data_IF_478335663740
#
_entry.id   IF_478335663740
#
_cell.length_a   1.000
_cell.length_b   1.000
_cell.length_c   1.000
_cell.angle_alpha   90.00
_cell.angle_beta   90.00
_cell.angle_gamma   90.00
#
_symmetry.space_group_name_H-M   'P 1'
#
loop_
_entity.id
_entity.type
_entity.pdbx_description
1 polymer ?
#
# COMPACT_ATOMS: atom_id res chain seq x y z
N UNK A 1 -0.01 -5.30 -39.86
CA UNK A 1 0.19 -6.12 -38.36
C UNK A 1 1.66 -6.61 -38.62
N UNK A 2 2.69 -5.98 -38.20
CA UNK A 2 3.51 -5.92 -37.23
C UNK A 2 3.34 -5.92 -35.79
N UNK A 3 3.50 -7.16 -35.36
CA UNK A 3 3.83 -6.79 -33.73
C UNK A 3 4.99 -6.53 -33.57
N UNK A 4 5.15 -5.25 -32.70
CA UNK A 4 5.95 -4.23 -31.85
C UNK A 4 6.71 -5.05 -30.87
N UNK A 5 7.93 -5.52 -31.15
CA UNK A 5 8.43 -5.67 -30.34
C UNK A 5 8.35 -5.46 -28.49
N UNK A 6 7.98 -6.20 -27.46
CA UNK A 6 8.11 -5.29 -26.17
C UNK A 6 9.55 -4.19 -25.86
N UNK A 7 8.96 -2.84 -26.47
CA UNK A 7 10.86 -2.35 -26.75
C UNK A 7 11.28 -2.04 -25.34
N UNK A 8 12.17 -2.58 -25.18
CA UNK A 8 13.41 -2.52 -23.91
C UNK A 8 13.97 -0.84 -24.58
N UNK A 9 13.77 -0.54 -23.67
CA UNK A 9 14.08 0.92 -23.99
C UNK A 9 13.70 2.01 -22.88
N UNK A 10 14.33 3.18 -22.98
CA UNK A 10 13.64 4.40 -22.36
C UNK A 10 12.92 5.40 -23.37
N UNK A 11 12.03 5.60 -22.94
CA UNK A 11 10.65 6.57 -23.72
C UNK A 11 10.82 8.12 -22.92
N UNK A 12 10.88 9.14 -23.74
CA UNK A 12 10.75 10.66 -23.21
C UNK A 12 9.66 11.24 -23.88
N UNK A 13 8.76 11.38 -22.66
CA UNK A 13 7.64 12.14 -22.96
C UNK A 13 7.34 13.38 -22.60
N UNK A 14 7.23 14.86 -23.41
CA UNK A 14 7.35 15.29 -23.17
C UNK A 14 6.12 16.35 -22.77
N UNK A 15 5.92 17.87 -22.47
CA UNK A 15 4.95 18.34 -22.07
C UNK A 15 3.80 18.60 -23.59
N UNK A 16 2.45 18.19 -22.95
CA UNK A 16 1.30 17.53 -23.86
C UNK A 16 1.47 16.21 -25.00
N UNK A 17 2.66 15.60 -24.76
CA UNK A 17 2.48 13.93 -25.27
C UNK A 17 1.77 13.62 -24.85
N UNK A 18 1.02 12.51 -25.63
CA UNK A 18 0.37 10.93 -25.13
C UNK A 18 1.17 10.03 -24.30
N UNK A 19 1.02 9.79 -23.11
CA UNK A 19 1.71 8.71 -22.54
C UNK A 19 1.70 7.51 -23.06
N UNK A 20 3.20 6.54 -23.89
CA UNK A 20 2.81 5.03 -24.58
C UNK A 20 1.63 4.07 -23.22
N UNK A 21 0.69 3.42 -23.85
CA UNK A 21 -0.42 2.77 -23.46
C UNK A 21 0.10 1.31 -22.89
N UNK A 22 1.61 1.21 -22.56
CA UNK A 22 2.09 0.30 -21.77
C UNK A 22 3.83 0.45 -21.23
N UNK A 23 4.08 0.31 -19.84
CA UNK A 23 5.48 0.75 -19.09
C UNK A 23 5.76 -0.19 -18.45
N UNK A 24 6.69 -0.58 -17.60
CA UNK A 24 7.32 -1.17 -16.40
C UNK A 24 7.89 -0.33 -15.56
N UNK A 25 8.43 1.11 -16.19
CA UNK A 25 8.17 1.71 -15.09
C UNK A 25 8.44 3.44 -15.74
N UNK A 26 8.05 4.30 -14.80
CA UNK A 26 7.66 5.74 -15.24
C UNK A 26 8.57 6.94 -14.00
N UNK A 27 8.92 7.40 -14.15
CA UNK A 27 9.67 9.07 -13.72
C UNK A 27 8.77 10.16 -14.18
N UNK A 28 9.23 11.21 -13.27
CA UNK A 28 8.30 12.10 -13.66
C UNK A 28 9.87 13.58 -13.06
N UNK A 29 10.17 13.98 -14.41
CA UNK A 29 11.44 14.75 -13.65
C UNK A 29 10.72 16.36 -12.89
N UNK A 30 10.35 17.08 -11.78
CA UNK A 30 10.34 17.78 -11.29
C UNK A 30 11.21 18.52 -11.25
N UNK A 31 10.92 20.04 -10.54
CA UNK A 31 12.26 20.84 -10.32
C UNK A 31 12.10 21.88 -11.27
N UNK A 32 12.99 22.71 -11.10
CA UNK A 32 13.12 24.28 -11.95
C UNK A 32 13.48 24.09 -12.96
N UNK A 33 12.54 24.92 -13.94
CA UNK A 33 13.02 25.22 -15.28
C UNK A 33 13.43 26.61 -15.74
N UNK A 34 14.28 26.52 -16.67
CA UNK A 34 15.42 27.88 -16.76
C UNK A 34 14.26 28.96 -17.25
N UNK A 35 14.74 30.20 -16.90
CA UNK A 35 13.90 31.00 -17.34
C UNK A 35 14.15 31.54 -18.42
N UNK A 36 15.29 31.59 -19.44
CA UNK A 36 16.02 32.13 -20.82
C UNK A 36 16.42 30.83 -21.13
N UNK A 37 16.50 30.75 -22.21
CA UNK A 37 16.84 29.84 -23.20
C UNK A 37 18.63 30.01 -23.20
N UNK A 38 19.47 30.55 -22.63
CA UNK A 38 20.48 31.08 -22.26
C UNK A 38 21.11 29.87 -21.18
N UNK A 39 20.00 29.71 -20.55
CA UNK A 39 20.35 28.89 -18.87
C UNK A 39 20.12 27.05 -19.41
N UNK A 40 20.95 26.05 -19.06
CA UNK A 40 20.79 24.97 -19.43
C UNK A 40 19.42 24.01 -18.50
N UNK A 41 18.62 23.22 -19.05
CA UNK A 41 18.29 22.28 -18.00
C UNK A 41 19.10 21.20 -17.78
N UNK A 42 19.04 21.04 -16.45
CA UNK A 42 19.00 19.87 -15.74
C UNK A 42 18.58 18.59 -16.49
N UNK A 43 17.51 18.63 -17.12
CA UNK A 43 16.63 17.43 -17.15
C UNK A 43 17.36 16.37 -18.56
N UNK A 44 18.26 17.11 -19.35
CA UNK A 44 18.76 16.21 -20.24
C UNK A 44 19.73 15.80 -20.06
N UNK A 45 20.89 16.08 -18.86
CA UNK A 45 21.36 15.35 -17.80
C UNK A 45 20.98 13.87 -17.27
N UNK A 46 19.63 14.21 -16.47
CA UNK A 46 19.02 13.31 -15.79
C UNK A 46 18.61 12.30 -16.88
N UNK A 47 18.22 12.63 -17.82
CA UNK A 47 17.68 11.52 -18.94
C UNK A 47 18.52 10.91 -19.51
N UNK A 48 20.05 11.27 -19.63
CA UNK A 48 20.85 10.59 -19.76
C UNK A 48 21.74 9.71 -18.69
N UNK A 49 21.29 10.25 -17.68
CA UNK A 49 21.39 9.46 -16.24
C UNK A 49 20.90 8.44 -16.32
N UNK A 50 19.49 8.41 -16.26
CA UNK A 50 18.30 7.09 -16.31
C UNK A 50 18.32 6.15 -17.45
N UNK A 51 19.29 6.68 -18.77
CA UNK A 51 19.31 5.51 -19.45
C UNK A 51 20.91 4.98 -19.38
N UNK A 52 21.13 5.35 -18.78
CA UNK A 52 22.75 4.69 -18.47
C UNK A 52 22.48 3.79 -17.56
N UNK A 53 21.55 4.19 -16.42
CA UNK A 53 21.68 3.61 -15.08
C UNK A 53 20.83 2.58 -15.33
N UNK A 54 19.38 2.89 -16.05
CA UNK A 54 18.20 1.86 -16.25
C UNK A 54 18.73 0.20 -16.48
N UNK A 55 18.55 -0.75 -15.91
CA UNK A 55 18.81 -1.92 -16.11
C UNK A 55 17.35 -2.79 -15.63
N UNK A 56 16.45 -2.40 -15.91
CA UNK A 56 15.09 -3.16 -15.77
C UNK A 56 14.82 -3.96 -17.16
N UNK A 57 14.14 -5.07 -17.47
CA UNK A 57 13.72 -6.03 -18.35
C UNK A 57 12.88 -4.77 -19.34
N UNK A 58 12.45 -4.02 -19.14
CA UNK A 58 11.26 -3.63 -19.93
C UNK A 58 11.43 -1.85 -20.12
N UNK A 59 9.97 -1.50 -20.39
CA UNK A 59 10.30 0.02 -21.12
C UNK A 59 10.56 0.70 -19.74
N UNK A 60 11.43 1.85 -19.48
CA UNK A 60 11.25 3.05 -18.48
C UNK A 60 10.34 4.20 -18.95
N UNK A 61 9.11 5.00 -18.84
CA UNK A 61 8.79 6.39 -19.58
C UNK A 61 9.27 7.42 -18.82
N UNK A 62 10.13 8.54 -18.88
CA UNK A 62 10.16 9.80 -18.52
C UNK A 62 9.70 11.08 -18.88
N UNK A 63 8.64 11.29 -17.89
CA UNK A 63 7.53 12.70 -18.08
C UNK A 63 8.55 13.98 -18.15
N UNK A 64 8.77 14.46 -18.71
CA UNK A 64 9.32 16.12 -18.84
C UNK A 64 8.58 17.06 -19.11
N UNK A 65 8.24 18.04 -18.22
CA UNK A 65 7.42 18.63 -17.99
C UNK A 65 7.93 19.89 -18.99
N UNK A 66 8.95 20.12 -19.45
CA UNK A 66 9.50 20.82 -20.79
C UNK A 66 8.97 20.87 -22.18
N UNK A 67 8.57 21.58 -23.11
CA UNK A 67 8.16 21.31 -24.54
C UNK A 67 9.20 20.74 -25.52
N UNK A 68 8.99 19.48 -25.77
CA UNK A 68 10.04 19.40 -27.06
C UNK A 68 10.69 20.26 -27.86
N UNK A 69 9.59 21.02 -28.53
CA UNK A 69 9.95 22.03 -29.17
C UNK A 69 9.31 23.62 -28.76
N UNK A 70 9.91 24.49 -28.60
CA UNK A 70 9.58 25.69 -28.19
C UNK A 70 8.51 25.69 -26.84
N UNK A 71 8.14 27.22 -27.15
CA UNK A 71 7.10 27.62 -25.74
C UNK A 71 5.50 27.32 -26.27
N UNK A 72 4.61 26.96 -25.64
CA UNK A 72 3.47 26.77 -26.13
C UNK A 72 2.47 27.70 -25.32
N UNK A 73 1.58 28.72 -25.92
CA UNK A 73 0.80 29.56 -24.86
C UNK A 73 -0.58 28.64 -24.15
N UNK A 74 -0.40 27.76 -23.92
CA UNK A 74 -1.77 27.01 -23.37
C UNK A 74 -1.33 26.27 -21.99
N UNK A 75 -1.61 27.63 -21.22
CA UNK A 75 -1.16 27.07 -19.55
C UNK A 75 -1.60 26.14 -18.78
N UNK A 76 -3.09 25.77 -19.23
CA UNK A 76 -4.39 25.01 -18.59
C UNK A 76 -3.89 23.58 -18.80
N UNK A 77 -3.66 23.82 -20.41
CA UNK A 77 -3.31 21.90 -20.86
C UNK A 77 -1.78 21.59 -20.15
N UNK A 78 -0.56 22.58 -20.34
CA UNK A 78 0.20 22.00 -19.03
C UNK A 78 0.00 22.01 -18.07
N UNK A 79 -0.50 22.54 -16.66
CA UNK A 79 -0.62 22.55 -15.65
C UNK A 79 -1.72 20.89 -15.77
N UNK A 80 -2.59 20.46 -16.51
CA UNK A 80 -3.40 19.23 -16.50
C UNK A 80 -2.50 18.05 -16.76
N UNK A 81 -1.52 17.83 -17.75
CA UNK A 81 -0.98 17.27 -18.51
C UNK A 81 0.23 16.68 -16.94
N UNK A 82 0.77 18.05 -16.34
CA UNK A 82 1.83 17.87 -15.35
C UNK A 82 1.44 17.35 -14.76
N UNK A 83 -0.01 17.78 -13.92
CA UNK A 83 -0.83 16.75 -12.82
C UNK A 83 -0.65 15.32 -13.05
N UNK A 84 -1.69 15.21 -14.46
CA UNK A 84 -1.97 13.94 -14.60
C UNK A 84 -0.51 12.68 -14.78
N UNK A 85 0.37 13.61 -15.31
CA UNK A 85 1.68 12.66 -15.09
C UNK A 85 2.73 12.57 -13.69
N UNK A 86 2.58 13.95 -13.32
CA UNK A 86 2.56 13.36 -11.59
C UNK A 86 2.47 12.27 -11.06
N UNK A 87 0.87 12.05 -11.11
CA UNK A 87 -0.25 10.86 -11.39
C UNK A 87 0.26 9.79 -11.65
N UNK A 88 0.83 9.24 -13.09
CA UNK A 88 1.47 7.94 -13.57
C UNK A 88 2.22 7.47 -13.07
N UNK A 89 3.49 8.35 -12.75
CA UNK A 89 4.56 8.20 -12.01
C UNK A 89 5.17 7.13 -11.02
N UNK A 90 5.94 6.12 -11.29
CA UNK A 90 6.20 5.87 -10.07
C UNK A 90 7.27 6.63 -9.02
N UNK A 91 7.87 7.20 -9.55
CA UNK A 91 9.02 7.64 -8.99
C UNK A 91 8.63 9.70 -8.92
N UNK A 92 8.86 10.30 -8.59
CA UNK A 92 9.23 12.07 -8.83
C UNK A 92 10.59 12.21 -8.27
N UNK A 93 10.88 12.45 -9.25
CA UNK A 93 12.48 13.07 -8.97
C UNK A 93 12.65 14.80 -9.08
N UNK A 94 12.78 14.99 -7.97
CA UNK A 94 12.67 16.43 -7.54
C UNK A 94 14.78 16.54 -7.25
N UNK A 95 14.67 17.25 -8.85
CA UNK A 95 16.40 17.86 -8.54
C UNK A 95 16.65 19.49 -8.45
N UNK A 96 16.59 20.23 -7.48
CA UNK A 96 16.44 21.55 -7.30
C UNK A 96 17.80 21.75 -7.13
N UNK A 97 18.39 22.31 -8.33
CA UNK A 97 19.81 22.62 -8.56
C UNK A 97 19.44 24.40 -8.51
N UNK A 98 18.49 25.41 -7.59
CA UNK A 98 18.24 26.59 -7.82
C UNK A 98 18.99 27.28 -7.61
N UNK A 99 18.83 28.83 -8.53
CA UNK A 99 19.71 29.85 -8.70
C UNK A 99 18.12 30.64 -8.35
N UNK A 100 18.26 31.81 -7.67
CA UNK A 100 17.45 32.74 -7.38
C UNK A 100 17.36 33.61 -8.92
N UNK A 101 17.89 33.64 -9.53
CA UNK A 101 17.77 34.72 -10.92
C UNK A 101 17.64 33.97 -12.19
N UNK A 102 18.13 32.51 -12.19
CA UNK A 102 17.55 32.22 -13.16
C UNK A 102 17.20 30.85 -13.55
N UNK A 103 16.98 30.17 -12.16
CA UNK A 103 16.35 28.65 -12.25
C UNK A 103 15.63 28.80 -10.40
N UNK A 104 14.87 29.70 -10.00
CA UNK A 104 14.29 29.46 -8.69
C UNK A 104 13.31 28.58 -7.60
N UNK A 105 12.86 28.24 -8.83
CA UNK A 105 11.99 26.89 -8.13
C UNK A 105 10.68 26.84 -7.15
N UNK A 106 10.33 28.46 -7.84
CA UNK A 106 8.92 28.89 -6.75
C UNK A 106 7.76 27.57 -7.01
N UNK A 107 7.37 27.41 -8.55
CA UNK A 107 6.27 26.50 -8.60
C UNK A 107 6.65 24.78 -8.22
N UNK A 108 8.07 24.66 -8.14
CA UNK A 108 8.50 23.49 -7.48
C UNK A 108 8.30 23.30 -6.10
N UNK A 109 8.02 24.68 -5.22
CA UNK A 109 8.27 24.22 -3.74
C UNK A 109 6.85 24.07 -3.30
N UNK A 110 5.71 24.15 -4.39
CA UNK A 110 4.02 23.63 -4.41
C UNK A 110 4.50 22.56 -4.59
N UNK A 111 4.75 22.24 -5.74
CA UNK A 111 4.82 20.35 -6.20
C UNK A 111 5.35 19.48 -4.76
N UNK A 112 6.65 20.14 -4.37
CA UNK A 112 7.09 19.46 -3.60
C UNK A 112 6.29 19.08 -1.74
N UNK A 113 5.89 20.54 -1.83
CA UNK A 113 4.51 20.16 -0.68
C UNK A 113 3.30 19.56 -0.90
N UNK A 114 2.70 19.29 -2.53
CA UNK A 114 2.12 18.06 -2.83
C UNK A 114 2.19 16.59 -2.40
N UNK A 115 3.65 16.42 -3.17
CA UNK A 115 4.09 15.57 -3.07
C UNK A 115 4.91 14.60 -1.89
N UNK A 116 5.54 15.00 -1.48
CA UNK A 116 6.97 14.65 -0.86
C UNK A 116 6.51 13.82 0.00
N UNK A 117 5.41 13.56 0.46
CA UNK A 117 4.94 12.28 1.99
C UNK A 117 3.62 11.47 1.13
N UNK A 118 4.10 11.68 -0.45
CA UNK A 118 3.18 10.38 -1.09
C UNK A 118 3.94 8.85 -1.49
N UNK A 119 5.33 9.19 -0.62
CA UNK A 119 6.24 7.70 -0.84
C UNK A 119 6.15 7.42 -1.95
N UNK A 120 6.33 8.30 -2.57
CA UNK A 120 7.25 8.29 -4.35
C UNK A 120 8.21 8.97 -4.43
N UNK A 121 8.75 9.54 -4.30
CA UNK A 121 9.45 11.02 -4.00
C UNK A 121 11.26 10.63 -3.51
N UNK A 122 12.25 11.12 -4.35
CA UNK A 122 13.34 11.32 -4.05
C UNK A 122 13.84 12.91 -4.28
N UNK A 123 14.71 13.52 -3.51
CA UNK A 123 15.02 14.55 -3.79
C UNK A 123 16.51 15.26 -3.59
N UNK A 124 16.83 15.85 -4.87
CA UNK A 124 18.34 16.32 -5.00
C UNK A 124 18.45 17.76 -4.94
N UNK A 125 19.98 18.63 -4.44
CA UNK A 125 20.12 19.26 -4.78
C UNK A 125 21.61 20.05 -4.45
N UNK A 126 22.31 20.40 -5.30
CA UNK A 126 23.65 20.93 -4.78
C UNK A 126 23.67 21.47 -3.74
N UNK A 127 24.49 21.08 -2.63
CA UNK A 127 25.02 21.90 -1.29
C UNK A 127 24.64 22.84 -1.18
N UNK A 128 25.58 23.84 -2.39
CA UNK A 128 25.77 25.31 -2.54
C UNK A 128 24.25 26.17 -2.84
N UNK A 129 23.45 25.12 -3.63
CA UNK A 129 21.79 25.54 -4.04
C UNK A 129 20.87 26.62 -2.66
N UNK A 130 21.05 27.76 -2.85
CA UNK A 130 20.10 28.65 -1.58
C UNK A 130 18.96 28.10 -1.31
N UNK A 131 18.38 28.37 -0.20
CA UNK A 131 17.24 28.40 0.34
C UNK A 131 16.55 26.90 -0.15
N UNK A 132 17.08 25.57 -0.18
CA UNK A 132 16.58 24.11 0.06
C UNK A 132 16.34 23.57 1.61
N UNK A 133 17.35 24.19 2.54
CA UNK A 133 17.04 23.85 3.99
C UNK A 133 15.81 23.29 4.09
N UNK A 134 14.56 23.86 3.98
CA UNK A 134 12.81 23.39 4.30
C UNK A 134 12.53 22.52 3.39
N UNK A 135 13.14 22.19 1.97
CA UNK A 135 12.32 21.28 1.70
C UNK A 135 13.42 19.96 2.49
N UNK A 136 14.52 20.02 2.52
CA UNK A 136 15.10 19.11 3.17
C UNK A 136 14.90 18.76 4.39
N UNK A 137 14.17 19.57 5.55
CA UNK A 137 13.72 19.31 6.71
C UNK A 137 12.43 18.13 6.36
N UNK A 138 11.76 18.91 5.52
CA UNK A 138 10.23 17.81 5.50
C UNK A 138 10.87 16.48 4.40
N UNK A 139 11.84 16.23 3.77
CA UNK A 139 12.67 14.96 3.19
C UNK A 139 12.44 14.30 4.55
N UNK A 140 13.99 15.12 5.59
CA UNK A 140 14.33 14.45 6.11
C UNK A 140 13.02 13.51 7.17
N UNK A 141 11.75 14.72 7.84
CA UNK A 141 10.75 14.29 8.25
C UNK A 141 9.84 13.04 7.71
N UNK A 142 9.64 12.86 6.63
CA UNK A 142 9.08 12.05 5.99
C UNK A 142 9.78 10.81 5.34
N UNK A 143 11.18 10.25 5.60
CA UNK A 143 11.73 9.68 5.03
C UNK A 143 12.59 9.65 3.75
N UNK A 144 12.23 10.70 2.72
CA UNK A 144 12.80 10.92 1.43
C UNK A 144 14.19 10.65 1.60
N UNK A 145 14.47 9.73 0.47
CA UNK A 145 16.05 9.90 0.04
C UNK A 145 16.46 11.16 -0.19
N UNK A 146 17.32 11.46 0.21
CA UNK A 146 18.09 12.76 -0.22
C UNK A 146 19.57 12.28 -0.80
N UNK A 147 20.05 13.41 -2.14
CA UNK A 147 21.26 13.26 -2.68
C UNK A 147 22.12 14.94 -2.96
N UNK A 148 22.87 15.07 -3.25
CA UNK A 148 24.05 16.33 -3.16
C UNK A 148 23.90 16.71 -4.80
N UNK A 149 23.56 15.52 -5.52
CA UNK A 149 24.21 15.68 -7.26
C UNK A 149 23.11 14.99 -7.97
N UNK A 150 23.22 15.09 -9.33
CA UNK A 150 21.79 14.64 -9.96
C UNK A 150 22.00 13.18 -10.23
N UNK A 151 23.31 12.59 -10.32
CA UNK A 151 23.48 11.10 -10.93
C UNK A 151 23.27 10.13 -9.68
N UNK A 152 23.13 10.92 -8.46
CA UNK A 152 23.26 10.08 -6.98
C UNK A 152 21.60 10.05 -6.78
N UNK A 153 21.06 11.21 -7.31
CA UNK A 153 19.32 11.22 -6.95
C UNK A 153 18.43 10.80 -7.96
N UNK A 154 18.98 10.11 -9.75
CA UNK A 154 18.77 9.06 -10.11
C UNK A 154 19.23 7.55 -9.93
N UNK A 155 20.16 7.68 -8.81
CA UNK A 155 20.46 6.18 -8.74
C UNK A 155 18.71 5.55 -7.64
N UNK A 156 18.87 6.95 -6.93
CA UNK A 156 18.07 6.70 -5.78
C UNK A 156 16.63 6.65 -6.50
N UNK A 157 16.25 7.02 -6.98
CA UNK A 157 15.03 6.80 -7.88
C UNK A 157 14.70 5.10 -8.14
N UNK A 158 15.69 4.96 -9.24
CA UNK A 158 16.33 3.75 -9.60
C UNK A 158 15.94 2.56 -8.91
N UNK A 159 16.79 2.72 -7.64
CA UNK A 159 16.95 1.52 -6.51
C UNK A 159 15.82 1.15 -6.13
N UNK A 160 14.77 2.44 -5.96
CA UNK A 160 13.40 2.40 -5.61
C UNK A 160 12.42 1.92 -6.47
N UNK A 161 12.63 1.66 -7.75
CA UNK A 161 11.97 1.30 -8.99
C UNK A 161 11.80 0.13 -8.98
N UNK A 162 13.23 -0.79 -8.89
CA UNK A 162 13.97 -1.82 -8.98
C UNK A 162 13.94 -2.39 -10.22
N UNK A 163 13.41 -3.10 -10.71
CA UNK A 163 13.05 -4.31 -11.77
C UNK A 163 12.24 -3.30 -12.59
N UNK A 164 11.45 -2.82 -12.38
CA UNK A 164 9.73 -2.37 -12.86
C UNK A 164 9.30 -3.46 -12.78
N UNK A 165 7.83 -3.31 -13.46
CA UNK A 165 6.91 -4.14 -13.67
C UNK A 165 5.73 -4.37 -14.71
N UNK A 166 5.80 -4.73 -15.66
CA UNK A 166 4.51 -4.41 -17.01
C UNK A 166 3.11 -4.23 -16.58
N UNK A 167 2.97 -3.06 -16.76
CA UNK A 167 1.45 -2.50 -16.85
C UNK A 167 0.31 -1.70 -18.11
N UNK A 168 -0.56 -2.42 -17.96
CA UNK A 168 -1.33 -1.40 -19.46
C UNK A 168 -2.30 -0.72 -18.54
N UNK A 169 -3.22 0.06 -19.83
CA UNK A 169 -4.33 0.54 -19.62
C UNK A 169 -4.27 1.49 -18.67
N UNK A 170 -5.45 1.01 -17.51
CA UNK A 170 -5.20 1.79 -16.05
C UNK A 170 -4.73 1.02 -15.11
N UNK A 171 -3.59 0.28 -14.81
CA UNK A 171 -2.46 -0.68 -14.43
C UNK A 171 -1.74 0.59 -14.23
N UNK A 172 -1.49 1.24 -15.22
CA UNK A 172 -0.50 2.52 -15.20
C UNK A 172 -0.90 3.57 -13.75
N UNK A 173 -1.99 4.04 -13.85
CA UNK A 173 -2.05 4.71 -12.89
C UNK A 173 -1.86 4.02 -11.59
N UNK A 174 -1.74 3.35 -10.90
CA UNK A 174 -0.97 2.33 -9.99
C UNK A 174 0.76 2.76 -9.41
N UNK A 175 0.63 3.63 -8.90
CA UNK A 175 2.51 3.55 -8.77
C UNK A 175 3.16 2.45 -8.00
N UNK A 176 4.03 2.02 -8.25
CA UNK A 176 5.22 0.32 -9.04
C UNK A 176 5.17 -0.06 -7.84
N UNK A 177 5.36 0.95 -6.71
CA UNK A 177 5.71 0.38 -5.08
C UNK A 177 4.32 0.35 -4.15
N UNK A 178 3.00 0.58 -4.70
CA UNK A 178 1.64 -0.18 -4.69
C UNK A 178 1.64 -1.06 -5.15
N UNK A 179 1.78 -0.96 -6.68
CA UNK A 179 1.62 -2.49 -7.15
C UNK A 179 1.77 -3.69 -7.41
N UNK A 180 3.01 -3.50 -6.52
CA UNK A 180 3.87 -5.03 -5.78
C UNK A 180 3.38 -5.66 -4.22
N UNK A 181 2.76 -4.28 -3.62
CA UNK A 181 1.98 -4.96 -2.53
C UNK A 181 0.59 -6.82 -2.84
N UNK A 182 1.34 -6.85 -1.77
CA UNK A 182 0.39 -8.49 -1.92
C UNK A 182 -1.03 -8.17 -1.88
N UNK A 183 -1.96 -7.69 -1.16
CA UNK A 183 -3.20 -7.15 -0.80
C UNK A 183 -3.44 -6.54 -1.91
N UNK A 184 -3.28 -5.40 -2.54
CA UNK A 184 -3.11 -4.95 -4.06
C UNK A 184 -3.47 -6.05 -5.00
N UNK A 185 -2.50 -6.87 -5.21
CA UNK A 185 -2.25 -8.20 -6.01
C UNK A 185 -3.41 -8.85 -5.60
N UNK A 186 -3.95 -9.29 -4.50
CA UNK A 186 -4.78 -10.35 -4.18
C UNK A 186 -6.04 -9.87 -4.48
N UNK A 187 -6.79 -8.38 -4.11
CA UNK A 187 -7.39 -7.46 -4.82
C UNK A 187 -7.75 -7.40 -6.25
N UNK A 188 -6.28 -7.28 -6.81
CA UNK A 188 -7.00 -7.00 -8.37
C UNK A 188 -6.97 -8.49 -9.19
N UNK A 189 -6.52 -9.80 -8.82
CA UNK A 189 -6.37 -10.81 -9.12
C UNK A 189 -8.05 -10.94 -9.15
N UNK A 190 -8.46 -10.83 -7.58
CA UNK A 190 -9.79 -11.04 -7.74
C UNK A 190 -10.83 -10.34 -8.73
N UNK A 191 -10.92 -9.57 -9.18
CA UNK A 191 -11.46 -8.92 -10.14
C UNK A 191 -11.09 -9.10 -11.57
N UNK A 192 -9.78 -9.27 -12.10
CA UNK A 192 -9.83 -10.06 -13.28
C UNK A 192 -10.48 -11.17 -13.41
N UNK A 193 -10.41 -12.37 -12.25
CA UNK A 193 -11.21 -13.37 -11.97
C UNK A 193 -12.55 -13.38 -12.54
N UNK A 194 -13.68 -12.04 -11.87
CA UNK A 194 -14.97 -11.80 -12.16
C UNK A 194 -14.89 -10.94 -13.62
N UNK A 195 -13.52 -11.33 -14.08
CA UNK A 195 -13.82 -10.45 -15.96
C UNK A 195 -13.70 -9.02 -15.84
N UNK A 196 -13.89 -8.35 -14.41
CA UNK A 196 -13.65 -7.07 -14.36
C UNK A 196 -12.20 -6.74 -15.28
N UNK A 197 -12.57 -5.48 -15.65
CA UNK A 197 -11.04 -4.50 -16.34
C UNK A 197 -10.86 -3.00 -15.56
N UNK A 198 -9.57 -2.89 -15.11
CA UNK A 198 -9.03 -1.62 -14.30
C UNK A 198 -9.24 -0.53 -15.75
N UNK A 199 -10.15 0.43 -15.27
CA UNK A 199 -9.45 1.25 -16.60
C UNK A 199 -8.97 2.44 -16.25
N UNK A 200 -9.18 2.77 -14.51
CA UNK A 200 -7.99 3.67 -13.76
C UNK A 200 -8.26 3.90 -12.89
N UNK A 201 -7.10 4.35 -11.81
CA UNK A 201 -6.70 4.37 -10.36
C UNK A 201 -6.13 5.67 -10.23
N UNK A 202 -6.61 5.90 -8.61
CA UNK A 202 -6.06 7.60 -8.13
C UNK A 202 -5.84 6.94 -6.69
N UNK A 203 -4.58 7.27 -6.19
CA UNK A 203 -4.10 6.64 -5.04
C UNK A 203 -4.26 8.24 -3.82
N UNK A 204 -5.35 7.35 -3.20
CA UNK A 204 -6.43 8.19 -2.40
C UNK A 204 -5.09 8.46 -0.90
N UNK A 205 -4.39 7.27 -0.21
CA UNK A 205 -3.67 7.90 1.02
C UNK A 205 -2.69 6.50 1.09
N UNK A 206 -1.48 6.52 1.58
CA UNK A 206 -0.75 5.37 1.48
C UNK A 206 -0.50 5.40 3.20
N UNK A 207 -0.61 4.87 4.20
CA UNK A 207 -0.12 5.11 5.67
C UNK A 207 0.15 3.23 5.88
N UNK A 208 1.81 3.12 6.65
CA UNK A 208 2.21 2.19 6.72
C UNK A 208 2.31 1.05 5.64
N UNK A 209 1.47 0.10 5.83
CA UNK A 209 0.88 -0.98 5.08
C UNK A 209 -0.37 -1.08 4.46
N UNK A 210 -1.26 0.19 5.05
CA UNK A 210 -2.74 0.65 4.28
C UNK A 210 -2.22 1.08 3.19
N UNK A 211 -3.66 1.06 2.46
CA UNK A 211 -3.73 1.93 1.25
C UNK A 211 -5.35 2.29 0.69
N UNK A 212 -5.47 3.17 0.14
CA UNK A 212 -6.06 3.25 -0.62
C UNK A 212 -6.57 3.90 -2.23
N UNK A 213 -7.29 3.20 -2.99
CA UNK A 213 -7.29 3.47 -4.14
C UNK A 213 -9.20 4.11 -4.65
N UNK A 214 -9.05 5.25 -5.62
CA UNK A 214 -10.15 5.70 -6.16
C UNK A 214 -10.06 4.63 -7.45
N UNK A 215 -10.96 3.79 -7.85
CA UNK A 215 -11.18 2.95 -9.06
C UNK A 215 -12.53 3.80 -9.65
N UNK A 216 -12.04 3.47 -11.39
CA UNK A 216 -12.87 2.89 -12.19
C UNK A 216 -12.38 1.77 -12.78
N UNK A 217 -13.56 0.94 -12.60
CA UNK A 217 -13.80 -0.08 -12.97
C UNK A 217 -14.55 -0.67 -14.25
N UNK A 218 -14.40 -0.98 -15.66
CA UNK A 218 -15.55 -1.89 -15.79
C UNK A 218 -16.07 -3.50 -15.82
N UNK A 219 -17.11 -3.25 -15.35
CA UNK A 219 -17.90 -4.44 -14.83
C UNK A 219 -18.62 -5.17 -15.40
N UNK A 220 -17.55 -6.12 -16.33
CA UNK A 220 -18.35 -7.62 -17.07
C UNK A 220 -19.89 -7.90 -17.30
N UNK A 221 -19.78 -8.42 -15.61
CA UNK A 221 -21.17 -9.07 -15.68
C UNK A 221 -22.30 -7.79 -15.73
N UNK A 222 -22.19 -6.83 -15.72
CA UNK A 222 -23.10 -5.52 -15.81
C UNK A 222 -23.04 -4.72 -16.72
N UNK A 223 -22.09 -4.33 -17.64
CA UNK A 223 -21.38 -4.07 -19.11
C UNK A 223 -21.81 -2.71 -18.85
N UNK A 224 -21.25 -2.35 -17.41
CA UNK A 224 -20.95 -0.94 -16.95
C UNK A 224 -19.87 -0.64 -16.59
N UNK A 225 -19.35 0.75 -16.66
CA UNK A 225 -18.21 1.48 -15.78
C UNK A 225 -18.45 1.95 -14.47
N UNK A 226 -18.17 1.75 -13.35
CA UNK A 226 -18.27 2.56 -12.03
C UNK A 226 -16.98 3.08 -11.61
N UNK A 227 -16.97 4.53 -11.32
CA UNK A 227 -16.04 4.76 -10.91
C UNK A 227 -16.14 5.96 -9.59
N UNK A 228 -17.17 5.75 -8.85
CA UNK A 228 -17.58 6.11 -7.53
C UNK A 228 -17.12 5.51 -6.44
N UNK A 229 -16.25 4.95 -6.33
CA UNK A 229 -15.71 3.67 -4.78
C UNK A 229 -14.32 3.84 -4.52
N UNK A 230 -13.64 4.10 -3.48
CA UNK A 230 -12.64 3.41 -2.67
C UNK A 230 -12.22 2.29 -2.64
N UNK A 231 -11.56 1.41 -3.06
CA UNK A 231 -10.50 0.45 -2.48
C UNK A 231 -10.07 0.46 -1.52
N UNK A 232 -10.21 -0.09 -0.46
CA UNK A 232 -8.94 0.32 0.75
C UNK A 232 -8.27 -1.47 0.84
N UNK A 233 -7.04 -1.15 1.10
CA UNK A 233 -6.49 -2.59 1.42
C UNK A 233 -5.55 -2.76 2.55
N UNK A 234 -4.82 -3.96 3.17
CA UNK A 234 -4.31 -4.06 4.08
C UNK A 234 -3.71 -5.48 4.36
N UNK A 235 -2.30 -5.91 4.82
CA UNK A 235 -2.22 -7.55 4.69
C UNK A 235 -3.82 -8.35 5.41
N UNK A 236 -3.65 -9.29 4.67
CA UNK A 236 -4.74 -10.35 5.32
C UNK A 236 -3.95 -10.66 6.57
N UNK A 237 -5.01 -11.20 7.81
CA UNK A 237 -5.10 -11.88 8.92
C UNK A 237 -4.67 -12.98 9.12
N UNK A 238 -4.57 -14.10 10.00
CA UNK A 238 -4.31 -14.81 10.24
C UNK A 238 -4.76 -15.01 11.61
N UNK A 239 -6.31 -15.91 11.79
CA UNK A 239 -6.84 -15.97 13.37
C UNK A 239 -7.24 -17.45 13.76
N UNK A 240 -7.35 -17.34 15.22
CA UNK A 240 -7.35 -18.83 15.71
C UNK A 240 -8.63 -18.69 16.92
N UNK A 241 -9.65 -19.36 16.84
CA UNK A 241 -10.66 -19.78 17.40
C UNK A 241 -10.21 -20.67 18.26
N UNK A 242 -9.46 -20.59 19.37
CA UNK A 242 -9.51 -21.21 20.68
C UNK A 242 -10.94 -21.31 21.60
N UNK A 243 -11.62 -22.88 21.50
CA UNK A 243 -12.51 -23.20 22.08
C UNK A 243 -12.05 -24.57 23.05
N UNK A 244 -12.65 -24.44 23.96
CA UNK A 244 -13.32 -25.83 24.85
C UNK A 244 -14.75 -26.57 24.45
N UNK A 245 -15.35 -27.19 23.81
CA UNK A 245 -16.23 -27.52 24.04
C UNK A 245 -17.31 -27.97 25.48
N UNK A 246 -18.62 -27.16 25.23
CA UNK A 246 -19.74 -27.39 26.30
C UNK A 246 -20.38 -28.61 25.95
N UNK A 247 -21.20 -29.02 27.12
CA UNK A 247 -22.77 -29.82 26.62
C UNK A 247 -23.31 -29.21 25.29
N UNK A 248 -23.67 -28.06 25.47
CA UNK A 248 -24.34 -27.37 24.64
C UNK A 248 -23.25 -26.44 23.61
N UNK A 249 -24.01 -25.57 22.57
CA UNK A 249 -22.77 -25.08 21.88
C UNK A 249 -23.15 -23.45 22.71
N UNK A 250 -24.20 -23.03 23.64
CA UNK A 250 -24.31 -21.88 24.34
C UNK A 250 -22.92 -22.12 25.50
N UNK A 251 -23.18 -23.30 25.92
CA UNK A 251 -22.02 -23.65 27.08
C UNK A 251 -20.48 -23.62 26.59
N UNK A 252 -19.80 -23.89 25.18
CA UNK A 252 -18.67 -24.07 24.38
C UNK A 252 -18.18 -22.77 24.90
N UNK A 253 -16.82 -23.01 25.46
CA UNK A 253 -16.16 -21.61 26.33
C UNK A 253 -14.95 -21.16 25.05
N UNK A 254 -14.85 -20.01 24.51
CA UNK A 254 -14.60 -19.25 23.52
C UNK A 254 -13.30 -18.33 24.30
N UNK A 255 -12.06 -18.20 23.71
CA UNK A 255 -10.91 -17.41 24.27
C UNK A 255 -11.11 -16.44 23.41
N UNK A 256 -11.27 -15.02 23.82
CA UNK A 256 -10.99 -13.99 23.56
C UNK A 256 -9.73 -13.08 23.80
N UNK A 257 -9.32 -11.66 23.27
CA UNK A 257 -8.32 -10.84 23.44
C UNK A 257 -9.42 -9.83 23.28
N UNK A 258 -9.05 -9.14 24.24
CA UNK A 258 -9.35 -7.78 24.49
C UNK A 258 -8.30 -6.65 24.17
N UNK A 259 -8.70 -5.39 23.40
CA UNK A 259 -7.70 -4.58 22.85
C UNK A 259 -7.97 -3.17 22.73
N UNK A 260 -6.79 -2.30 22.95
CA UNK A 260 -7.22 -0.60 22.52
C UNK A 260 -6.99 -0.80 21.34
N UNK A 261 -8.83 -0.08 20.43
CA UNK A 261 -8.38 -0.09 18.48
C UNK A 261 -9.17 1.80 18.68
N UNK A 262 -7.98 2.57 18.37
CA UNK A 262 -8.42 3.49 17.70
C UNK A 262 -9.70 3.38 16.72
N UNK A 263 -10.34 3.01 15.96
CA UNK A 263 -11.23 2.79 15.40
C UNK A 263 -12.69 1.85 15.98
N UNK A 264 -12.71 1.75 17.02
CA UNK A 264 -13.69 1.25 17.80
C UNK A 264 -14.66 2.28 18.74
N UNK A 265 -15.70 1.93 18.37
CA UNK A 265 -16.74 2.92 18.90
C UNK A 265 -16.42 2.77 20.27
N UNK A 266 -16.41 2.09 20.76
CA UNK A 266 -16.31 1.59 22.20
C UNK A 266 -14.77 1.74 23.18
N UNK A 267 -13.87 2.24 22.53
CA UNK A 267 -12.54 2.05 22.59
C UNK A 267 -11.57 0.73 22.63
N UNK A 268 -12.46 -0.18 23.10
CA UNK A 268 -11.72 -1.27 22.31
C UNK A 268 -12.52 -2.44 21.92
N UNK A 269 -11.55 -3.59 21.37
CA UNK A 269 -12.23 -4.97 20.43
C UNK A 269 -11.86 -5.75 21.45
N UNK A 270 -12.88 -6.91 21.42
CA UNK A 270 -12.75 -8.51 21.63
C UNK A 270 -13.01 -9.00 20.70
N UNK A 271 -11.92 -9.94 20.39
CA UNK A 271 -11.64 -10.36 19.40
C UNK A 271 -11.02 -11.83 19.27
N UNK A 272 -10.79 -12.60 18.78
CA UNK A 272 -10.23 -14.07 18.72
C UNK A 272 -8.69 -13.80 18.18
N UNK A 273 -7.70 -14.61 18.98
CA UNK A 273 -6.51 -14.54 18.72
C UNK A 273 -5.58 -13.85 17.43
N UNK A 274 -4.77 -12.72 17.09
CA UNK A 274 -4.53 -12.99 15.56
C UNK A 274 -4.61 -11.94 14.80
N UNK A 275 -3.33 -11.90 13.91
CA UNK A 275 -2.90 -10.60 13.28
C UNK A 275 -2.32 -10.75 11.76
N UNK A 276 -1.85 -9.92 11.68
CA UNK A 276 -0.99 -9.66 10.18
C UNK A 276 0.23 -9.70 10.04
N UNK A 277 0.81 -11.26 9.47
CA UNK A 277 1.99 -11.64 9.47
C UNK A 277 2.48 -11.86 7.75
N UNK A 278 3.91 -11.71 7.79
CA UNK A 278 4.66 -12.15 6.46
C UNK A 278 4.47 -13.52 6.64
N UNK A 279 4.00 -14.25 5.47
CA UNK A 279 4.31 -15.79 4.94
C UNK A 279 3.35 -16.78 5.10
N UNK A 280 3.42 -17.88 5.81
CA UNK A 280 2.57 -18.76 5.93
C UNK A 280 1.54 -18.58 6.73
N UNK A 281 0.12 -18.48 6.72
CA UNK A 281 -0.74 -18.19 7.55
C UNK A 281 -0.95 -19.01 8.64
N UNK A 282 -0.82 -20.27 8.96
CA UNK A 282 -1.16 -20.91 9.68
C UNK A 282 0.53 -20.78 10.82
N UNK A 283 1.80 -20.12 10.23
CA UNK A 283 2.66 -20.10 11.03
C UNK A 283 2.15 -18.74 12.10
N UNK A 284 1.80 -17.52 11.48
CA UNK A 284 1.44 -16.53 11.77
C UNK A 284 0.85 -16.70 12.76
N UNK A 285 -0.60 -17.92 12.25
CA UNK A 285 -1.75 -17.88 13.37
C UNK A 285 -1.33 -18.33 15.07
N UNK A 286 -0.49 -19.38 15.07
CA UNK A 286 0.39 -20.02 15.88
C UNK A 286 1.65 -18.72 16.77
N UNK A 287 2.02 -18.01 15.97
CA UNK A 287 2.88 -16.59 16.62
C UNK A 287 1.55 -15.94 17.38
N UNK A 288 0.57 -15.77 16.24
CA UNK A 288 -0.30 -14.36 17.60
C UNK A 288 -0.79 -15.15 18.76
N UNK A 289 -1.23 -16.46 18.59
CA UNK A 289 -1.99 -17.01 19.66
C UNK A 289 -0.60 -16.91 20.84
N UNK A 290 0.42 -17.40 20.36
CA UNK A 290 1.45 -17.24 21.59
C UNK A 290 1.96 -15.65 22.65
N UNK A 291 1.76 -14.71 21.12
CA UNK A 291 1.89 -13.81 21.78
C UNK A 291 0.86 -12.89 22.64
N UNK A 292 -0.05 -13.07 22.10
CA UNK A 292 -1.38 -11.97 22.60
C UNK A 292 -2.28 -12.92 23.83
N UNK A 293 -2.12 -14.60 24.15
CA UNK A 293 -2.49 -14.94 25.03
C UNK A 293 -1.15 -15.98 26.06
N UNK A 294 -0.23 -15.66 25.59
CA UNK A 294 0.82 -16.37 26.32
C UNK A 294 0.89 -18.23 25.97
N UNK A 295 -0.03 -18.89 25.33
CA UNK A 295 -0.25 -20.25 24.95
C UNK A 295 -0.10 -20.62 23.50
N UNK A 296 1.69 -21.42 24.19
CA UNK A 296 2.49 -21.86 23.45
C UNK A 296 0.92 -23.24 22.62
N UNK A 297 0.82 -23.05 21.55
CA UNK A 297 0.20 -24.68 20.58
C UNK A 297 0.47 -25.74 19.78
N UNK A 298 0.67 -25.97 19.77
CA UNK A 298 1.10 -27.48 18.80
C UNK A 298 0.45 -27.14 17.61
N UNK A 299 1.86 -26.80 16.42
CA UNK A 299 0.97 -27.19 15.39
C UNK A 299 0.00 -27.87 15.01
N UNK A 300 0.29 -29.32 15.10
CA UNK A 300 -0.50 -30.47 14.90
C UNK A 300 -2.35 -30.84 15.45
N UNK A 301 -2.13 -29.41 15.97
CA UNK A 301 -3.77 -29.01 16.79
C UNK A 301 -4.66 -28.53 16.21
N UNK A 302 -3.98 -27.43 15.37
CA UNK A 302 -4.09 -26.13 14.33
C UNK A 302 -5.56 -27.07 13.25
N UNK A 303 -6.24 -26.47 12.77
CA UNK A 303 -7.20 -26.88 12.11
C UNK A 303 -7.48 -25.47 11.26
N UNK A 304 -7.69 -26.00 10.12
CA UNK A 304 -8.14 -24.58 8.79
C UNK A 304 -9.50 -24.90 8.02
N UNK A 305 -9.97 -23.45 8.34
CA UNK A 305 -11.23 -23.95 7.98
C UNK A 305 -11.36 -22.64 6.74
N UNK A 306 -10.36 -22.36 6.06
CA UNK A 306 -10.60 -21.34 4.79
C UNK A 306 -10.05 -20.46 5.27
N UNK A 307 -10.70 -19.05 4.22
CA UNK A 307 -10.21 -17.92 3.73
C UNK A 307 -11.46 -17.05 3.59
N UNK A 308 -11.39 -15.80 4.14
CA UNK A 308 -12.82 -14.99 3.67
C UNK A 308 -12.56 -13.77 3.87
N UNK A 309 -13.25 -12.69 3.08
CA UNK A 309 -13.25 -11.08 3.55
C UNK A 309 -14.03 -10.82 4.52
N UNK A 310 -12.78 -10.06 5.44
CA UNK A 310 -13.72 -9.87 6.99
C UNK A 310 -14.82 -8.52 6.53
N UNK A 311 -15.08 -7.61 5.93
CA UNK A 311 -15.92 -6.92 5.59
C UNK A 311 -15.64 -6.14 3.90
N UNK A 312 -16.50 -6.81 2.93
CA UNK A 312 -15.94 -6.94 1.75
C UNK A 312 -16.22 -5.19 0.84
N UNK A 313 -17.08 -4.32 1.46
CA UNK A 313 -17.31 -3.45 0.59
C UNK A 313 -16.31 -1.80 1.94
N UNK A 314 -15.96 -2.00 3.04
CA UNK A 314 -14.81 -1.52 3.31
C UNK A 314 -13.46 -1.85 3.08
N UNK A 315 -13.09 -2.70 3.39
CA UNK A 315 -11.63 -3.45 2.79
C UNK A 315 -11.35 -4.91 1.87
N UNK A 316 -10.50 -4.62 1.10
CA UNK A 316 -9.72 -5.87 0.44
C UNK A 316 -9.64 -7.14 1.11
N UNK A 317 -8.98 -7.00 2.65
CA UNK A 317 -8.53 -7.68 3.33
C UNK A 317 -9.30 -8.83 3.91
N UNK A 318 -8.73 -10.22 4.06
CA UNK A 318 -9.24 -11.30 4.28
C UNK A 318 -8.71 -11.92 5.42
N UNK A 319 -9.78 -12.92 6.25
CA UNK A 319 -8.97 -13.72 7.11
C UNK A 319 -9.00 -15.31 7.28
N UNK A 320 -7.80 -15.51 7.37
CA UNK A 320 -7.57 -16.99 7.37
C UNK A 320 -7.90 -17.54 8.48
N UNK A 321 -8.91 -18.57 8.86
CA UNK A 321 -9.56 -18.91 10.20
C UNK A 321 -8.93 -20.52 10.35
N UNK A 322 -8.21 -20.38 11.67
CA UNK A 322 -8.11 -21.85 11.83
C UNK A 322 -9.02 -21.92 13.40
N UNK A 323 -8.67 -22.70 13.97
CA UNK A 323 -9.03 -23.71 15.30
C UNK A 323 -8.15 -24.17 16.12
N UNK A 324 -8.68 -24.44 17.26
CA UNK A 324 -7.76 -25.55 18.40
C UNK A 324 -8.74 -25.68 19.58
N UNK A 325 -9.14 -26.98 19.61
CA UNK A 325 -9.82 -27.11 20.94
C UNK A 325 -8.50 -27.07 22.42
N UNK A 326 -8.61 -26.37 23.39
CA UNK A 326 -7.86 -26.09 24.64
C UNK A 326 -8.48 -27.27 25.59
N UNK A 327 -7.38 -27.49 26.58
CA UNK A 327 -7.57 -28.50 27.52
C UNK A 327 -7.98 -27.60 28.77
N UNK A 328 -8.42 -28.41 29.54
CA UNK A 328 -8.82 -27.17 30.78
C UNK A 328 -8.14 -26.64 31.71
N UNK A 329 -6.69 -27.47 31.69
CA UNK A 329 -5.66 -26.74 32.56
C UNK A 329 -5.17 -25.70 31.28
N UNK A 330 -5.31 -25.34 30.23
CA UNK A 330 -4.90 -24.72 29.24
C UNK A 330 -6.26 -23.31 29.36
N UNK A 331 -6.89 -23.75 29.80
CA UNK A 331 -8.39 -22.85 30.06
C UNK A 331 -8.29 -22.13 31.32
N UNK A 332 -7.65 -22.54 32.35
CA UNK A 332 -7.46 -22.07 33.64
C UNK A 332 -6.31 -21.46 33.76
N UNK A 333 -5.16 -21.75 33.15
CA UNK A 333 -3.95 -20.87 32.62
C UNK A 333 -4.60 -19.43 32.29
N UNK A 334 -5.16 -19.42 30.82
CA UNK A 334 -6.12 -18.34 30.38
C UNK A 334 -6.75 -17.34 30.74
N UNK A 335 -7.57 -18.12 31.52
CA UNK A 335 -8.22 -17.34 32.96
C UNK A 335 -7.61 -16.10 33.60
N UNK A 336 -6.48 -16.70 34.10
CA UNK A 336 -5.80 -16.27 35.12
C UNK A 336 -4.54 -15.49 34.63
N UNK A 337 -4.39 -15.36 33.16
CA UNK A 337 -3.26 -14.64 32.53
C UNK A 337 -3.50 -13.19 33.07
N UNK A 338 -2.18 -12.46 32.74
CA UNK A 338 -2.09 -11.51 32.90
C UNK A 338 -1.82 -10.54 31.76
N UNK A 339 -1.64 -9.43 31.70
CA UNK A 339 -1.43 -8.66 30.05
C UNK A 339 -0.60 -8.94 29.22
N UNK A 340 -0.64 -9.15 27.69
CA UNK A 340 0.00 -9.89 26.48
C UNK A 340 0.35 -8.66 25.68
N UNK A 341 0.95 -9.27 24.78
CA UNK A 341 1.55 -8.24 23.60
C UNK A 341 2.57 -7.67 23.67
N UNK A 342 2.89 -7.42 22.56
CA UNK A 342 4.41 -6.03 22.16
C UNK A 342 4.00 -4.94 22.84
N UNK A 343 4.42 -4.51 24.04
CA UNK A 343 4.28 -3.02 24.70
C UNK A 343 5.41 -2.50 24.03
N UNK A 344 6.97 -2.35 23.24
CA UNK A 344 7.34 -1.83 22.67
C UNK A 344 6.55 -1.45 21.59
N UNK A 345 5.48 -2.05 20.92
CA UNK A 345 4.81 -1.49 19.72
C UNK A 345 3.28 -0.90 19.67
N UNK A 346 3.67 -1.11 21.49
CA UNK A 346 2.28 -0.43 21.62
C UNK A 346 0.78 -1.28 21.95
N UNK A 347 1.02 -2.12 21.55
CA UNK A 347 0.34 -3.45 22.04
C UNK A 347 0.04 -3.98 23.09
N UNK A 348 -1.08 -4.26 23.61
CA UNK A 348 -1.78 -4.13 24.92
C UNK A 348 -2.65 -5.41 24.83
N UNK A 349 -2.59 -6.67 25.15
CA UNK A 349 -3.63 -7.30 24.94
C UNK A 349 -4.05 -8.11 26.01
N UNK A 350 -5.51 -8.47 26.41
CA UNK A 350 -5.81 -9.15 27.72
C UNK A 350 -6.48 -9.81 27.37
N UNK A 351 -6.61 -11.36 27.91
CA UNK A 351 -7.15 -12.47 27.53
C UNK A 351 -8.23 -12.14 28.78
N UNK A 352 -9.75 -12.88 27.45
CA UNK A 352 -11.02 -12.91 28.18
C UNK A 352 -11.34 -14.28 27.54
N UNK A 353 -12.07 -14.95 29.12
CA UNK A 353 -12.51 -16.34 28.13
C UNK A 353 -14.58 -16.03 28.43
N UNK A 354 -14.92 -16.56 27.32
CA UNK A 354 -16.37 -16.32 27.43
C UNK A 354 -16.94 -17.31 26.56
N UNK A 355 -18.14 -17.99 27.79
CA UNK A 355 -19.21 -18.93 26.82
C UNK A 355 -19.90 -18.07 25.76
N UNK A 356 -20.20 -19.17 24.56
CA UNK A 356 -20.54 -18.81 23.34
C UNK A 356 -21.92 -17.81 23.16
N UNK A 357 -22.54 -18.33 24.09
CA UNK A 357 -24.27 -17.74 24.38
C UNK A 357 -23.95 -16.70 25.21
N UNK A 358 -22.89 -16.23 26.28
CA UNK A 358 -22.54 -15.15 26.56
C UNK A 358 -22.38 -14.11 25.35
N UNK A 359 -21.31 -14.27 24.82
CA UNK A 359 -20.41 -13.67 23.81
C UNK A 359 -21.91 -13.06 22.65
N UNK A 360 -22.67 -13.85 21.98
CA UNK A 360 -24.14 -13.25 21.48
C UNK A 360 -25.43 -12.52 22.04
N UNK A 361 -25.39 -12.83 23.78
CA UNK A 361 -26.26 -12.37 23.98
C UNK A 361 -25.85 -11.12 24.44
N UNK A 362 -24.71 -11.11 25.17
CA UNK A 362 -24.45 -9.44 25.10
C UNK A 362 -23.42 -8.58 23.95
N UNK A 363 -23.07 -9.10 22.77
CA UNK A 363 -22.46 -9.00 21.85
C UNK A 363 -21.17 -8.19 22.38
N UNK A 364 -20.94 -9.09 22.83
CA UNK A 364 -18.90 -8.96 23.28
C UNK A 364 -18.35 -8.71 22.14
N UNK A 365 -18.29 -8.79 20.93
CA UNK A 365 -17.53 -9.06 19.12
C UNK A 365 -18.11 -8.70 18.69
N UNK A 366 -17.73 -8.12 16.98
CA UNK A 366 -18.17 -7.64 16.45
C UNK A 366 -18.48 -8.50 15.37
N UNK A 367 -19.66 -8.04 14.23
CA UNK A 367 -20.04 -9.15 13.01
C UNK A 367 -19.54 -10.05 12.68
N UNK A 368 -18.08 -9.80 12.03
CA UNK A 368 -16.95 -10.38 11.39
C UNK A 368 -16.60 -11.48 12.37
N UNK A 369 -16.22 -11.08 13.19
CA UNK A 369 -15.74 -12.05 14.85
C UNK A 369 -16.42 -13.17 15.06
N UNK A 370 -18.00 -12.76 15.32
CA UNK A 370 -18.94 -13.48 15.57
C UNK A 370 -19.56 -14.74 14.28
N UNK A 371 -19.46 -14.23 13.43
CA UNK A 371 -19.28 -15.16 12.23
C UNK A 371 -17.96 -16.08 12.09
N UNK A 372 -16.87 -15.85 12.19
CA UNK A 372 -15.79 -16.72 12.42
C UNK A 372 -16.03 -17.73 13.09
N UNK A 373 -15.70 -17.20 14.78
CA UNK A 373 -16.48 -18.35 15.72
C UNK A 373 -17.25 -19.13 15.11
N UNK A 374 -18.92 -18.20 14.93
CA UNK A 374 -19.96 -19.74 14.56
C UNK A 374 -19.33 -20.53 13.30
N UNK A 375 -18.92 -20.02 12.32
CA UNK A 375 -18.41 -21.05 11.56
C UNK A 375 -17.64 -22.69 12.51
N UNK A 376 -16.54 -22.32 12.81
CA UNK A 376 -15.96 -23.25 13.30
C UNK A 376 -16.70 -23.84 14.57
N UNK A 377 -17.46 -23.22 15.30
CA UNK A 377 -18.47 -24.43 16.38
C UNK A 377 -19.44 -25.42 16.05
N UNK A 378 -19.92 -24.67 14.18
CA UNK A 378 -20.56 -25.87 13.61
C UNK A 378 -19.98 -27.04 13.12
N UNK A 379 -19.12 -26.45 12.41
CA UNK A 379 -17.58 -27.40 11.89
C UNK A 379 -17.45 -28.69 13.16
N UNK A 380 -17.17 -27.72 14.54
CA UNK A 380 -17.17 -28.83 15.47
C UNK A 380 -17.56 -29.70 16.20
N UNK A 381 -19.10 -29.99 15.44
CA UNK A 381 -19.99 -30.62 15.99
C UNK A 381 -20.10 -32.20 15.59
#
# INVERSE_FOLDING_TARGET
MGADSPGTGLDVVYAREEPPDRWDAAVFLAGPTPRSPEVESWRPAAITALRERWRGPGRLVVFVPEHRHGLHDDYVGQVEWEERCLHLSDEVIFYVPRDLATMPAFTTNVEWGMWHDSGRTVFGAPPQAPKNRYLLHYAAKSGVPTATDLPATVAAALDRIGPGASRTGGEREIPLLLWREESLRCWYAGQCAAGNVLLGARVVFRFGNHWALHVRMHVAAEGRVKDNEIVVGRPDVSVVVLYRPGETLDETEVVLVREFRSPCVNGFVHEVPGGSGNGDPSRVALAEVEEETGLALDASRLREHGTRQVNATMSGHRAHLFSAEITGDELARLSSSGTHGLAADGERTYVEVAAFGRIRRERLVDWSCLGMITEVLLEAR
#
